data_IF_796774752590
#
_entry.id   IF_796774752590
#
_cell.length_a   1.000
_cell.length_b   1.000
_cell.length_c   1.000
_cell.angle_alpha   90.00
_cell.angle_beta   90.00
_cell.angle_gamma   90.00
#
_symmetry.space_group_name_H-M   'P 1'
#
loop_
_entity.id
_entity.type
_entity.pdbx_description
1 polymer ?
#
# COMPACT_ATOMS: atom_id res chain seq x y z
N UNK A 1 13.98 -21.64 -3.82
CA UNK A 1 12.84 -21.49 -4.50
C UNK A 1 12.73 -21.01 -6.20
N UNK A 2 13.76 -19.95 -6.38
CA UNK A 2 14.06 -19.09 -7.63
C UNK A 2 14.93 -20.21 -8.40
N UNK A 3 15.75 -20.77 -7.69
CA UNK A 3 16.08 -21.85 -9.11
C UNK A 3 15.05 -23.18 -9.55
N UNK A 4 14.23 -23.12 -8.64
CA UNK A 4 12.73 -23.95 -9.30
C UNK A 4 11.92 -23.32 -9.95
N UNK A 5 11.54 -22.04 -10.23
CA UNK A 5 11.18 -21.21 -10.69
C UNK A 5 12.36 -21.05 -12.02
N UNK A 6 13.26 -20.94 -12.18
CA UNK A 6 14.32 -20.28 -13.54
C UNK A 6 14.22 -21.68 -14.35
N UNK A 7 14.80 -23.16 -13.20
CA UNK A 7 14.63 -24.33 -14.04
C UNK A 7 13.37 -24.39 -14.68
N UNK A 8 12.62 -24.00 -14.57
CA UNK A 8 11.25 -24.26 -15.17
C UNK A 8 10.40 -23.08 -15.73
N UNK A 9 11.57 -22.19 -16.30
CA UNK A 9 10.44 -20.97 -16.66
C UNK A 9 10.27 -20.97 -18.10
N UNK A 10 10.56 -21.81 -19.42
CA UNK A 10 10.08 -22.19 -20.85
C UNK A 10 9.12 -23.01 -20.22
N UNK A 11 8.54 -23.73 -19.30
CA UNK A 11 7.13 -24.47 -18.97
C UNK A 11 6.48 -24.06 -18.89
N UNK A 12 6.44 -23.26 -17.99
CA UNK A 12 5.33 -21.92 -17.32
C UNK A 12 5.12 -21.36 -18.68
N UNK A 13 5.74 -20.81 -19.45
CA UNK A 13 5.70 -19.68 -20.58
C UNK A 13 4.79 -20.94 -21.30
N UNK A 14 5.55 -21.70 -21.82
CA UNK A 14 4.15 -22.69 -22.19
C UNK A 14 2.85 -23.26 -21.48
N UNK A 15 2.83 -22.84 -20.66
CA UNK A 15 1.35 -23.22 -19.45
C UNK A 15 0.77 -22.07 -19.61
N UNK A 16 1.42 -20.78 -19.61
CA UNK A 16 0.47 -19.46 -19.44
C UNK A 16 0.05 -19.23 -21.31
N UNK A 17 1.02 -19.49 -21.71
CA UNK A 17 0.46 -19.54 -23.28
C UNK A 17 -0.60 -20.23 -23.90
N UNK A 18 -1.14 -20.89 -23.15
CA UNK A 18 -2.31 -22.45 -23.47
C UNK A 18 -3.26 -21.63 -22.48
N UNK A 19 -3.08 -20.95 -22.04
CA UNK A 19 -4.47 -20.03 -21.67
C UNK A 19 -4.94 -19.05 -22.63
N UNK A 20 -6.38 -19.37 -22.82
CA UNK A 20 -7.09 -18.85 -24.23
C UNK A 20 -7.41 -17.40 -23.42
N UNK A 21 -6.84 -16.34 -23.66
CA UNK A 21 -7.55 -15.32 -24.05
C UNK A 21 -8.75 -14.54 -23.47
N UNK A 22 -9.45 -15.58 -24.48
CA UNK A 22 -11.40 -15.12 -24.47
C UNK A 22 -11.63 -15.95 -24.10
N UNK A 23 -11.85 -16.71 -22.82
CA UNK A 23 -12.69 -17.65 -22.26
C UNK A 23 -11.89 -17.59 -20.67
N UNK A 24 -12.40 -17.74 -19.76
CA UNK A 24 -12.45 -18.56 -18.21
C UNK A 24 -11.53 -19.80 -18.48
N UNK A 25 -10.52 -20.14 -17.62
CA UNK A 25 -10.22 -21.47 -17.88
C UNK A 25 -10.84 -22.51 -17.03
N UNK A 26 -11.14 -23.31 -17.99
CA UNK A 26 -12.16 -24.44 -17.94
C UNK A 26 -12.36 -25.21 -17.02
N UNK A 27 -10.91 -25.63 -15.97
CA UNK A 27 -10.80 -26.19 -15.13
C UNK A 27 -11.83 -25.88 -13.75
N UNK A 28 -12.14 -24.52 -13.64
CA UNK A 28 -13.24 -23.80 -12.84
C UNK A 28 -14.75 -24.18 -13.24
N UNK A 29 -15.04 -24.97 -14.09
CA UNK A 29 -16.66 -25.49 -14.28
C UNK A 29 -16.87 -26.92 -13.74
N UNK A 30 -16.07 -27.85 -12.49
CA UNK A 30 -16.26 -28.76 -11.97
C UNK A 30 -15.82 -28.91 -10.39
N UNK A 31 -15.67 -27.44 -10.04
CA UNK A 31 -15.67 -27.05 -8.45
C UNK A 31 -17.07 -26.63 -7.82
N UNK A 32 -17.64 -27.80 -7.20
CA UNK A 32 -19.23 -27.38 -6.74
C UNK A 32 -18.71 -25.97 -6.21
N UNK A 33 -19.30 -24.62 -6.37
CA UNK A 33 -19.56 -23.16 -6.40
C UNK A 33 -19.29 -23.13 -4.52
N UNK A 34 -18.12 -22.73 -4.18
CA UNK A 34 -17.70 -22.48 -2.86
C UNK A 34 -18.83 -21.75 -2.40
N UNK A 35 -19.25 -21.61 -1.95
CA UNK A 35 -20.85 -21.01 -1.15
C UNK A 35 -19.96 -19.42 -0.84
N UNK A 36 -19.70 -18.83 -2.09
CA UNK A 36 -19.72 -17.22 -2.04
C UNK A 36 -21.27 -16.81 -2.19
N UNK A 37 -21.01 -16.75 -0.80
CA UNK A 37 -22.58 -15.99 -0.42
C UNK A 37 -22.03 -14.45 -1.56
N UNK A 38 -23.36 -14.27 -2.48
CA UNK A 38 -22.99 -12.70 -2.96
C UNK A 38 -23.42 -12.02 -1.98
N UNK A 39 -22.29 -11.36 -1.81
CA UNK A 39 -22.19 -10.74 -0.77
C UNK A 39 -22.57 -9.05 -1.35
N UNK A 40 -23.86 -9.01 -1.09
CA UNK A 40 -24.21 -7.50 -1.14
C UNK A 40 -23.16 -6.51 -1.45
N UNK A 41 -23.84 -5.34 -2.37
CA UNK A 41 -22.53 -4.44 -2.69
C UNK A 41 -22.57 -3.64 -1.67
N UNK A 42 -21.84 -3.97 -0.70
CA UNK A 42 -21.22 -3.18 0.66
C UNK A 42 -19.55 -2.82 0.30
N UNK A 43 -19.82 -1.47 -0.39
CA UNK A 43 -18.64 -0.85 -0.66
C UNK A 43 -18.59 0.39 0.96
N UNK A 44 -17.72 -0.34 1.90
CA UNK A 44 -17.23 1.38 2.45
C UNK A 44 -17.17 2.73 1.71
N UNK A 45 -18.29 3.39 2.00
CA UNK A 45 -17.90 4.68 0.53
C UNK A 45 -16.54 5.80 0.52
N UNK A 46 -16.15 5.29 2.13
CA UNK A 46 -14.53 6.24 2.13
C UNK A 46 -13.85 5.30 2.28
N UNK A 47 -13.64 4.25 2.15
CA UNK A 47 -12.65 3.82 1.17
C UNK A 47 -12.20 2.91 -0.07
N UNK A 48 -11.37 3.39 -0.79
CA UNK A 48 -11.57 2.72 -2.11
C UNK A 48 -9.94 2.16 -1.99
N UNK A 49 -10.07 0.95 -2.81
CA UNK A 49 -9.23 -0.18 -2.56
C UNK A 49 -8.80 -0.27 -4.56
N UNK A 50 -7.32 -0.03 -4.75
CA UNK A 50 -7.14 0.16 -6.15
C UNK A 50 -5.64 -0.83 -5.82
N UNK A 51 -5.65 -1.46 -7.17
CA UNK A 51 -4.12 -2.36 -7.35
C UNK A 51 -3.19 -1.07 -8.18
N UNK A 52 -1.76 -1.35 -7.57
CA UNK A 52 -0.92 -1.20 -9.10
C UNK A 52 0.08 -1.95 -9.64
N UNK A 53 0.13 -2.45 -11.10
CA UNK A 53 1.04 -3.45 -10.78
C UNK A 53 2.82 -2.34 -11.85
N UNK A 54 3.73 -2.63 -11.46
CA UNK A 54 4.90 -2.47 -11.95
C UNK A 54 5.16 -3.00 -13.14
N UNK A 55 6.01 -2.31 -14.41
CA UNK A 55 6.15 -2.79 -15.04
C UNK A 55 7.25 -3.79 -14.40
N UNK A 56 7.57 -4.73 -15.76
CA UNK A 56 8.79 -5.81 -15.19
C UNK A 56 10.00 -4.96 -16.13
N UNK A 57 11.07 -5.09 -14.93
CA UNK A 57 12.09 -4.29 -14.83
C UNK A 57 13.40 -5.09 -16.07
N UNK A 58 14.63 -4.33 -16.25
CA UNK A 58 15.59 -4.92 -16.56
C UNK A 58 16.38 -5.95 -15.95
N UNK A 59 16.26 -5.76 -14.70
CA UNK A 59 16.88 -6.70 -14.15
C UNK A 59 15.80 -7.59 -13.70
N UNK A 60 14.83 -7.99 -13.57
CA UNK A 60 13.25 -8.94 -13.58
C UNK A 60 13.65 -9.98 -15.11
N UNK A 61 13.71 -9.33 -16.06
CA UNK A 61 14.18 -9.58 -17.56
C UNK A 61 15.09 -10.42 -17.83
N UNK A 62 16.43 -9.83 -17.13
CA UNK A 62 17.67 -10.25 -17.14
C UNK A 62 17.76 -11.23 -16.62
N UNK A 63 17.39 -11.38 -15.23
CA UNK A 63 16.67 -12.65 -14.41
C UNK A 63 16.50 -13.88 -14.89
N UNK A 64 15.74 -14.37 -15.91
CA UNK A 64 15.14 -14.62 -16.43
C UNK A 64 13.93 -15.21 -15.99
N UNK A 65 13.17 -14.25 -15.22
CA UNK A 65 11.93 -14.44 -14.34
C UNK A 65 10.98 -14.06 -15.61
N UNK A 66 9.65 -14.86 -15.80
CA UNK A 66 8.53 -14.45 -16.39
C UNK A 66 7.60 -13.34 -15.90
N UNK A 67 6.82 -12.50 -16.41
CA UNK A 67 5.91 -12.17 -15.48
C UNK A 67 4.35 -13.13 -15.16
N UNK A 68 3.48 -12.99 -14.00
CA UNK A 68 3.32 -13.88 -13.40
C UNK A 68 2.20 -12.87 -12.89
N UNK A 69 1.58 -12.09 -13.08
CA UNK A 69 0.17 -11.24 -12.67
C UNK A 69 -0.15 -10.35 -14.17
N UNK A 70 -1.45 -10.95 -14.36
CA UNK A 70 -2.44 -10.09 -15.89
C UNK A 70 -3.46 -10.36 -15.87
N UNK A 71 -3.70 -8.53 -15.54
CA UNK A 71 -4.96 -8.08 -15.68
C UNK A 71 -5.51 -8.64 -16.61
N UNK A 72 -7.28 -8.43 -16.52
CA UNK A 72 -8.04 -9.01 -17.82
C UNK A 72 -8.04 -7.67 -18.25
N UNK A 73 -8.43 -7.71 -19.80
CA UNK A 73 -9.02 -6.38 -20.57
C UNK A 73 -10.05 -5.88 -19.87
N UNK A 74 -10.55 -4.30 -19.70
CA UNK A 74 -11.36 -3.22 -18.69
C UNK A 74 -12.80 -3.84 -19.85
N UNK A 75 -13.70 -4.02 -18.56
CA UNK A 75 -15.10 -4.25 -19.16
C UNK A 75 -15.42 -2.75 -18.77
N UNK A 76 -16.32 -1.92 -19.27
CA UNK A 76 -16.70 -0.79 -19.40
C UNK A 76 -18.08 -0.70 -18.21
N UNK A 77 -18.86 -2.10 -18.72
CA UNK A 77 -19.54 -2.33 -17.75
C UNK A 77 -19.63 -3.07 -16.63
N UNK A 78 -18.38 -3.59 -16.38
CA UNK A 78 -18.23 -4.51 -15.00
C UNK A 78 -17.55 -3.53 -13.60
N UNK A 79 -18.42 -3.80 -12.47
CA UNK A 79 -18.44 -2.93 -11.58
C UNK A 79 -16.51 -3.09 -10.84
N UNK A 80 -16.25 -4.34 -11.20
CA UNK A 80 -15.08 -4.88 -10.96
C UNK A 80 -14.39 -5.15 -12.23
N UNK A 81 -13.11 -4.57 -11.63
CA UNK A 81 -11.72 -5.08 -12.58
C UNK A 81 -11.03 -6.66 -12.13
N UNK A 82 -10.59 -7.71 -12.81
CA UNK A 82 -9.80 -8.89 -12.89
C UNK A 82 -8.61 -8.95 -13.15
N UNK A 83 -7.95 -9.73 -11.93
CA UNK A 83 -6.46 -9.99 -12.18
C UNK A 83 -6.28 -11.58 -12.02
N UNK A 84 -5.45 -12.02 -12.63
CA UNK A 84 -5.12 -13.45 -13.04
C UNK A 84 -3.84 -13.63 -12.39
N UNK A 85 -3.44 -14.02 -11.29
CA UNK A 85 -2.25 -14.89 -11.27
C UNK A 85 -1.77 -16.20 -11.41
N UNK A 86 -0.71 -16.60 -11.82
CA UNK A 86 -0.29 -17.92 -12.29
C UNK A 86 1.20 -18.47 -11.65
N UNK A 87 1.01 -19.35 -10.98
CA UNK A 87 2.00 -20.00 -10.02
C UNK A 87 2.24 -21.71 -10.56
N UNK A 88 3.84 -21.52 -10.20
CA UNK A 88 4.20 -23.03 -10.52
C UNK A 88 4.39 -23.83 -9.17
N UNK A 89 3.32 -24.51 -9.05
CA UNK A 89 3.29 -25.73 -7.89
C UNK A 89 4.09 -27.34 -8.38
N UNK A 90 4.80 -27.34 -7.60
CA UNK A 90 5.51 -28.69 -7.67
C UNK A 90 4.64 -29.90 -6.80
N UNK A 91 3.83 -30.74 -7.59
CA UNK A 91 3.14 -31.38 -6.69
C UNK A 91 3.77 -33.33 -6.82
N UNK A 92 3.62 -33.23 -5.11
CA UNK A 92 4.66 -34.13 -4.79
C UNK A 92 4.18 -36.00 -5.60
N UNK A 93 3.09 -35.77 -6.38
CA UNK A 93 2.45 -37.23 -6.93
C UNK A 93 2.52 -36.78 -8.48
N UNK A 94 2.71 -35.77 -9.02
CA UNK A 94 3.64 -35.45 -10.64
C UNK A 94 5.07 -34.99 -11.23
N UNK A 95 5.45 -36.09 -11.70
CA UNK A 95 6.73 -35.68 -12.16
C UNK A 95 7.32 -34.30 -12.79
N UNK A 96 5.80 -33.40 -13.42
CA UNK A 96 5.97 -32.02 -13.88
C UNK A 96 4.97 -31.02 -12.86
N UNK A 97 5.95 -30.07 -12.60
CA UNK A 97 5.52 -28.85 -12.02
C UNK A 97 4.02 -28.65 -12.97
N UNK A 98 3.05 -28.13 -12.01
CA UNK A 98 1.51 -27.82 -12.44
C UNK A 98 1.01 -26.42 -12.13
N UNK A 99 0.57 -25.85 -13.43
CA UNK A 99 0.20 -24.42 -13.17
C UNK A 99 -0.87 -24.21 -12.35
N UNK A 100 -0.89 -23.86 -11.70
CA UNK A 100 -2.21 -23.05 -10.30
C UNK A 100 -2.09 -21.44 -10.48
N UNK A 101 -3.73 -21.18 -10.74
CA UNK A 101 -3.82 -20.29 -11.01
C UNK A 101 -4.73 -19.51 -9.59
N UNK A 102 -4.84 -18.30 -9.91
CA UNK A 102 -5.86 -17.55 -8.69
C UNK A 102 -5.96 -16.56 -9.30
N UNK A 103 -7.14 -15.97 -9.40
CA UNK A 103 -7.94 -14.49 -9.77
C UNK A 103 -8.46 -13.92 -8.83
N UNK A 104 -8.28 -12.63 -8.62
CA UNK A 104 -8.96 -11.61 -7.52
C UNK A 104 -9.59 -10.45 -8.34
N UNK A 105 -10.95 -10.38 -7.77
CA UNK A 105 -11.37 -9.41 -8.27
C UNK A 105 -11.64 -7.74 -7.04
N UNK A 106 -11.05 -7.00 -8.06
CA UNK A 106 -10.94 -5.27 -7.42
C UNK A 106 -11.62 -4.72 -7.68
N UNK A 107 -11.78 -3.28 -7.01
CA UNK A 107 -12.39 -1.97 -7.94
C UNK A 107 -11.85 -1.52 -8.73
N UNK A 108 -10.41 -0.68 -8.44
CA UNK A 108 -9.48 -0.55 -9.24
C UNK A 108 -8.10 -1.23 -9.77
N UNK A 109 -7.62 -1.03 -10.99
CA UNK A 109 -6.50 -2.09 -11.59
C UNK A 109 -5.60 -1.50 -12.90
N UNK A 110 -4.42 -0.95 -12.41
CA UNK A 110 -3.77 0.07 -12.91
C UNK A 110 -2.46 -0.59 -13.25
N UNK A 111 -2.43 -1.40 -14.13
CA UNK A 111 -1.13 -1.99 -15.04
C UNK A 111 0.21 -1.26 -15.42
N UNK A 112 0.81 -1.99 -15.94
CA UNK A 112 2.27 -1.53 -16.17
C UNK A 112 1.91 -0.01 -17.06
N UNK A 113 1.27 -0.07 -17.98
CA UNK A 113 0.87 1.17 -18.93
C UNK A 113 0.60 2.72 -17.94
N UNK A 114 -0.07 1.93 -17.12
CA UNK A 114 -0.95 3.25 -15.96
C UNK A 114 -0.11 4.36 -15.38
N UNK A 115 0.57 5.37 -15.71
CA UNK A 115 0.75 6.29 -15.21
C UNK A 115 0.51 7.05 -13.49
N UNK A 116 1.56 7.47 -13.13
CA UNK A 116 1.08 7.87 -11.86
C UNK A 116 0.25 9.04 -11.88
N UNK A 117 0.19 9.98 -13.03
CA UNK A 117 -0.52 11.18 -13.74
C UNK A 117 -1.91 10.36 -13.19
N UNK A 118 -2.45 9.36 -13.99
CA UNK A 118 -3.46 8.77 -14.19
C UNK A 118 -3.76 7.70 -12.90
N UNK A 119 -3.16 7.36 -12.21
CA UNK A 119 -3.35 6.65 -10.54
C UNK A 119 -3.98 8.17 -9.92
N UNK A 120 -3.19 9.10 -10.07
CA UNK A 120 -3.79 10.31 -9.31
C UNK A 120 -5.13 11.14 -9.24
N UNK A 121 -5.04 10.98 -10.46
CA UNK A 121 -6.61 11.40 -11.54
C UNK A 121 -7.81 11.04 -10.93
N UNK A 122 -7.66 9.47 -11.01
CA UNK A 122 -8.57 8.52 -10.82
C UNK A 122 -9.01 8.37 -9.52
N UNK A 123 -8.02 8.17 -8.65
CA UNK A 123 -8.23 7.69 -7.14
C UNK A 123 -7.41 8.97 -5.99
N UNK A 124 -6.75 9.22 -6.62
CA UNK A 124 -5.93 10.20 -4.96
C UNK A 124 -6.37 11.92 -5.39
N UNK A 125 -6.81 12.42 -6.61
CA UNK A 125 -7.55 13.94 -6.36
C UNK A 125 -8.55 14.09 -5.45
N UNK A 126 -10.06 13.19 -5.65
CA UNK A 126 -10.84 13.47 -4.80
C UNK A 126 -9.95 13.47 -2.62
N UNK A 127 -9.25 12.85 -2.77
CA UNK A 127 -8.55 12.93 -1.08
C UNK A 127 -8.16 14.25 -0.91
N UNK A 128 -6.98 14.60 -2.20
CA UNK A 128 -6.71 16.13 -1.66
C UNK A 128 -7.30 16.93 -1.87
N UNK A 129 -8.38 17.15 -2.42
CA UNK A 129 -9.92 17.84 -2.47
C UNK A 129 -10.47 18.35 -0.96
N UNK A 130 -10.51 17.23 -0.36
CA UNK A 130 -11.13 17.06 0.50
C UNK A 130 -10.31 17.27 1.73
N UNK A 131 -8.98 17.18 1.71
CA UNK A 131 -8.09 17.50 2.62
C UNK A 131 -7.93 19.23 2.61
N UNK A 132 -7.94 19.61 0.95
CA UNK A 132 -8.16 20.84 1.15
C UNK A 132 -9.62 21.84 1.97
N UNK A 133 -10.49 21.19 1.51
CA UNK A 133 -11.67 21.56 2.12
C UNK A 133 -12.12 21.33 3.70
N UNK A 134 -10.88 21.35 4.29
CA UNK A 134 -10.43 20.81 5.97
C UNK A 134 -11.10 19.19 6.28
N UNK A 135 -11.30 18.43 5.72
CA UNK A 135 -10.94 17.31 5.76
C UNK A 135 -9.77 16.64 6.07
N UNK A 136 -10.11 14.90 6.64
CA UNK A 136 -8.87 14.24 6.61
C UNK A 136 -9.11 13.63 5.22
N UNK A 137 -7.87 13.26 4.83
CA UNK A 137 -7.72 12.19 3.43
C UNK A 137 -6.42 11.04 4.16
N UNK A 138 -6.03 10.21 3.96
CA UNK A 138 -5.05 9.19 4.04
C UNK A 138 -4.69 8.52 2.74
N UNK A 139 -3.88 8.17 2.44
CA UNK A 139 -3.30 7.35 1.50
C UNK A 139 -2.34 6.03 1.69
N UNK A 140 -2.34 4.86 1.56
CA UNK A 140 -1.64 4.27 1.77
C UNK A 140 -1.08 3.23 0.85
N UNK A 141 0.16 3.30 0.45
CA UNK A 141 0.93 2.17 -0.18
C UNK A 141 1.04 0.88 0.48
N UNK A 142 0.95 -0.17 0.05
CA UNK A 142 1.09 -1.37 0.74
C UNK A 142 1.80 -2.38 -0.94
N UNK A 143 2.27 -3.16 0.19
CA UNK A 143 3.01 -4.49 -1.12
C UNK A 143 4.45 -5.07 -0.92
N UNK A 144 4.82 -6.03 -0.94
CA UNK A 144 6.22 -6.16 -0.97
C UNK A 144 7.05 -5.54 -1.28
N UNK A 145 8.49 -5.75 -1.24
CA UNK A 145 9.51 -4.84 -1.42
C UNK A 145 9.96 -5.14 -2.70
N UNK A 146 10.12 -3.71 -3.17
CA UNK A 146 10.30 -3.99 -5.01
C UNK A 146 9.02 -3.82 -5.51
N UNK A 147 8.00 -3.86 -5.27
CA UNK A 147 6.88 -3.61 -5.89
C UNK A 147 6.43 -1.99 -6.50
N UNK A 148 7.37 -1.15 -6.09
CA UNK A 148 6.89 0.30 -6.52
C UNK A 148 6.21 1.00 -5.33
N UNK A 149 6.40 0.83 -4.18
CA UNK A 149 5.65 1.79 -3.00
C UNK A 149 5.99 3.32 -3.07
N UNK A 150 7.21 3.55 -2.82
CA UNK A 150 8.08 4.17 -2.55
C UNK A 150 7.85 5.19 -4.10
N UNK A 151 8.22 4.80 -5.04
CA UNK A 151 7.67 5.39 -6.52
C UNK A 151 6.66 5.99 -6.64
N UNK A 152 5.24 5.25 -6.31
CA UNK A 152 3.96 5.25 -6.11
C UNK A 152 3.89 6.46 -5.26
N UNK A 153 4.26 6.71 -3.98
CA UNK A 153 3.91 7.44 -2.98
C UNK A 153 4.59 9.05 -3.29
N UNK A 154 5.73 8.63 -3.86
CA UNK A 154 7.10 9.82 -4.24
C UNK A 154 6.42 10.79 -4.88
N UNK A 155 6.12 9.97 -6.37
CA UNK A 155 5.42 10.71 -7.52
C UNK A 155 3.60 11.23 -7.04
N UNK A 156 3.22 10.66 -6.32
CA UNK A 156 1.77 11.31 -6.00
C UNK A 156 2.12 12.28 -5.11
N UNK A 157 2.57 12.73 -4.06
CA UNK A 157 3.08 13.54 -3.07
C UNK A 157 3.47 14.56 -3.44
N UNK A 158 4.08 14.90 -4.97
CA UNK A 158 4.63 15.84 -5.88
C UNK A 158 3.32 16.46 -6.40
N UNK A 159 2.21 15.32 -6.92
CA UNK A 159 1.38 15.99 -7.53
C UNK A 159 0.16 16.52 -6.96
N UNK A 160 -0.31 16.05 -5.31
CA UNK A 160 -0.82 16.79 -4.40
C UNK A 160 -0.19 18.23 -3.82
N UNK A 161 1.08 17.94 -3.52
CA UNK A 161 1.59 19.66 -3.39
C UNK A 161 1.31 20.23 -4.66
N UNK A 162 1.62 20.12 -5.59
CA UNK A 162 1.63 21.01 -6.82
C UNK A 162 -0.33 21.54 -7.06
N UNK A 163 -0.94 20.40 -7.03
CA UNK A 163 -2.41 20.87 -7.12
C UNK A 163 -3.10 21.44 -5.56
N UNK A 164 -2.36 20.99 -4.49
CA UNK A 164 -2.96 22.12 -3.33
C UNK A 164 -2.17 23.65 -3.91
N UNK A 165 -1.10 23.50 -4.15
CA UNK A 165 -0.58 24.97 -4.45
C UNK A 165 -1.31 25.69 -4.84
N UNK A 166 -1.69 25.11 -6.42
CA UNK A 166 -2.10 25.43 -7.44
C UNK A 166 -3.71 26.12 -7.13
N UNK A 167 -4.59 25.98 -6.12
CA UNK A 167 -5.55 26.16 -5.28
C UNK A 167 -5.04 27.17 -4.27
N UNK A 168 -4.54 27.89 -4.07
CA UNK A 168 -3.42 28.77 -3.11
C UNK A 168 -3.67 28.52 -1.81
N UNK A 169 -3.87 27.28 -1.33
CA UNK A 169 -3.87 26.62 -0.35
C UNK A 169 -2.64 27.02 0.64
N UNK A 170 -2.95 27.82 1.70
CA UNK A 170 -1.32 27.58 2.78
C UNK A 170 -1.06 26.03 3.13
N UNK A 171 0.49 25.86 3.13
CA UNK A 171 0.92 24.06 2.91
C UNK A 171 1.82 24.23 3.96
N UNK A 172 1.66 23.37 4.97
CA UNK A 172 2.81 22.41 5.58
C UNK A 172 2.72 21.54 5.38
N UNK A 173 4.44 20.89 5.23
CA UNK A 173 4.74 19.66 5.37
C UNK A 173 6.00 19.36 6.30
N UNK A 174 4.91 18.09 6.67
CA UNK A 174 6.21 17.14 7.62
C UNK A 174 6.52 15.42 7.30
N UNK A 175 7.41 15.33 7.19
CA UNK A 175 7.84 13.73 6.92
C UNK A 175 8.65 12.98 8.11
N UNK A 176 7.80 12.02 8.28
CA UNK A 176 8.16 11.35 9.84
C UNK A 176 8.80 9.89 8.99
N UNK A 177 9.29 9.40 9.72
CA UNK A 177 9.59 7.74 9.29
C UNK A 177 9.15 7.30 10.37
N UNK A 178 9.35 6.11 10.47
CA UNK A 178 8.88 5.04 11.30
C UNK A 178 9.77 3.88 11.49
N UNK A 179 10.57 3.32 12.53
CA UNK A 179 11.31 2.10 12.40
C UNK A 179 11.16 1.33 13.47
N UNK A 180 10.09 0.39 13.67
CA UNK A 180 9.43 0.10 14.76
C UNK A 180 8.18 0.51 15.34
N UNK A 181 9.17 1.04 16.28
CA UNK A 181 8.04 1.57 17.86
C UNK A 181 8.43 3.30 17.64
N UNK A 182 9.84 3.27 16.83
CA UNK A 182 10.90 4.74 17.03
C UNK A 182 9.84 5.76 15.81
N UNK A 183 10.42 6.98 16.20
CA UNK A 183 9.66 8.13 14.98
C UNK A 183 10.81 9.31 14.76
N UNK A 184 11.26 9.36 13.52
CA UNK A 184 12.48 10.43 13.17
C UNK A 184 11.50 11.46 12.37
N UNK A 185 12.07 12.71 12.36
CA UNK A 185 11.66 13.52 11.48
C UNK A 185 12.63 13.82 10.37
N UNK A 186 12.27 13.26 9.18
CA UNK A 186 13.37 13.07 7.96
C UNK A 186 13.80 14.89 7.59
N UNK A 187 13.02 16.19 7.32
CA UNK A 187 13.23 17.05 7.77
C UNK A 187 14.39 17.72 8.36
N UNK A 188 14.05 17.47 9.06
CA UNK A 188 15.23 17.89 10.54
C UNK A 188 16.06 16.72 10.85
N UNK A 189 16.57 16.29 9.85
CA UNK A 189 18.09 15.62 10.05
C UNK A 189 17.58 14.06 10.84
N UNK A 190 16.84 13.31 11.09
CA UNK A 190 16.11 12.20 11.45
C UNK A 190 16.78 12.85 12.57
N UNK A 191 15.72 13.44 13.40
CA UNK A 191 15.94 13.93 14.70
C UNK A 191 14.95 13.00 15.65
N UNK A 192 15.05 12.51 16.88
CA UNK A 192 13.82 11.64 16.87
C UNK A 192 12.69 12.50 17.87
N UNK A 193 11.23 11.92 17.41
CA UNK A 193 10.19 12.40 18.18
C UNK A 193 9.29 11.70 18.53
N UNK A 194 8.26 12.51 19.87
CA UNK A 194 7.56 11.68 20.42
C UNK A 194 6.10 11.74 19.86
N UNK A 195 5.32 10.45 19.86
CA UNK A 195 3.83 10.36 19.43
C UNK A 195 2.66 10.32 20.73
N UNK A 196 2.20 11.51 20.65
CA UNK A 196 1.86 11.42 22.29
C UNK A 196 -0.10 11.88 22.21
N UNK A 197 -1.24 11.62 22.91
CA UNK A 197 -2.17 12.08 22.79
C UNK A 197 -2.18 13.20 23.79
N UNK A 198 -2.76 14.58 22.61
CA UNK A 198 -3.57 15.75 23.82
C UNK A 198 -4.91 15.16 24.74
N UNK A 199 -5.16 16.30 25.22
CA UNK A 199 -5.91 16.15 26.12
C UNK A 199 -7.61 16.27 25.45
N UNK A 200 -7.50 16.51 24.01
CA UNK A 200 -8.55 15.92 23.38
C UNK A 200 -8.62 14.47 22.88
N UNK A 201 -7.80 14.01 22.49
CA UNK A 201 -7.32 12.76 21.98
C UNK A 201 -6.49 12.54 20.78
N UNK A 202 -6.22 13.90 20.34
CA UNK A 202 -5.44 13.94 18.99
C UNK A 202 -4.17 13.84 19.34
N UNK A 203 -3.85 12.63 17.98
CA UNK A 203 -2.49 12.31 18.32
C UNK A 203 -1.18 13.79 17.28
N UNK A 204 -0.23 13.75 18.10
CA UNK A 204 0.39 15.07 18.14
C UNK A 204 1.92 14.43 18.11
N UNK A 205 2.69 14.98 16.78
CA UNK A 205 3.99 14.64 16.62
C UNK A 205 5.23 15.83 17.37
N UNK A 206 5.19 15.13 18.62
CA UNK A 206 5.86 16.26 19.31
C UNK A 206 7.17 16.26 19.35
N UNK A 207 7.56 17.68 18.97
CA UNK A 207 9.11 17.94 18.08
C UNK A 207 9.87 17.88 16.92
N UNK A 208 8.54 17.56 15.71
CA UNK A 208 8.61 17.57 14.65
C UNK A 208 8.51 18.56 13.93
N UNK A 209 9.13 18.90 13.14
CA UNK A 209 9.24 20.29 12.06
C UNK A 209 8.13 20.27 11.22
N UNK A 210 7.03 21.69 11.30
CA UNK A 210 6.50 21.96 10.12
C UNK A 210 7.61 22.83 9.12
N UNK A 211 6.98 22.29 8.07
CA UNK A 211 8.03 22.68 6.72
C UNK A 211 6.96 24.02 5.93
N UNK A 212 6.67 24.74 6.37
CA UNK A 212 5.94 26.01 5.36
C UNK A 212 6.52 25.57 3.65
N UNK A 213 5.50 25.55 2.46
CA UNK A 213 5.95 25.30 1.13
C UNK A 213 4.87 26.38 0.42
N UNK A 214 5.62 27.38 -0.12
CA UNK A 214 5.31 28.77 -0.85
C UNK A 214 5.26 28.39 -2.51
N UNK A 215 6.22 27.71 -2.97
CA UNK A 215 5.98 27.37 -4.46
C UNK A 215 6.91 25.90 -4.84
N UNK A 216 6.13 25.42 -5.62
CA UNK A 216 5.90 23.62 -6.13
C UNK A 216 7.73 23.19 -6.21
N UNK A 217 8.17 24.36 -6.75
CA UNK A 217 10.01 23.77 -6.91
C UNK A 217 10.37 23.34 -5.48
N UNK A 218 10.15 24.14 -4.01
CA UNK A 218 11.04 24.24 -2.75
C UNK A 218 9.77 23.00 -2.03
N UNK A 219 8.41 22.74 -2.51
CA UNK A 219 7.69 21.41 -2.10
C UNK A 219 8.31 20.31 -2.69
N UNK A 220 9.01 20.01 -3.65
CA UNK A 220 9.47 18.69 -4.37
C UNK A 220 10.85 18.78 -3.93
N UNK A 221 11.81 19.50 -3.44
CA UNK A 221 12.93 19.53 -3.24
C UNK A 221 12.83 19.09 -1.64
N UNK A 222 11.94 19.44 -0.77
CA UNK A 222 11.80 19.09 0.46
C UNK A 222 11.58 17.51 0.62
N UNK A 223 10.57 16.97 -0.60
CA UNK A 223 10.25 15.84 -0.64
C UNK A 223 11.39 14.59 -0.82
N UNK A 224 12.45 15.52 -2.02
CA UNK A 224 13.25 14.97 -2.49
C UNK A 224 14.53 14.20 -1.49
N UNK A 225 14.63 15.41 -0.73
CA UNK A 225 15.55 15.59 0.44
C UNK A 225 15.05 14.71 1.89
N UNK A 226 13.90 14.41 2.21
CA UNK A 226 13.24 13.48 3.38
C UNK A 226 13.70 12.18 2.60
N UNK A 227 13.84 12.11 1.46
CA UNK A 227 13.23 10.28 0.80
C UNK A 227 15.21 10.35 0.67
N UNK A 228 15.98 11.59 0.71
CA UNK A 228 17.50 11.38 0.81
C UNK A 228 17.89 10.85 1.98
N UNK A 229 16.92 11.35 3.15
CA UNK A 229 17.78 10.75 4.40
C UNK A 229 17.06 9.57 4.93
N UNK A 230 15.50 9.10 4.21
CA UNK A 230 15.15 8.06 4.08
C UNK A 230 16.84 6.78 3.67
N UNK A 231 16.78 7.01 2.71
CA UNK A 231 17.92 6.26 2.05
C UNK A 231 19.31 6.14 2.36
N UNK A 232 19.80 7.18 3.13
CA UNK A 232 20.89 7.32 4.15
C UNK A 232 20.92 6.81 5.61
N UNK A 233 19.64 6.68 5.87
CA UNK A 233 19.48 6.06 7.23
C UNK A 233 20.79 4.22 7.51
N UNK A 234 21.27 4.37 8.23
CA UNK A 234 22.09 3.34 8.54
C UNK A 234 20.90 2.09 8.58
N UNK A 235 21.16 1.55 7.83
CA UNK A 235 20.15 0.25 7.48
C UNK A 235 20.83 -1.28 7.26
N UNK A 236 21.54 -2.18 8.05
CA UNK A 236 22.35 -2.97 7.30
C UNK A 236 21.80 -3.71 6.29
N UNK A 237 22.33 -3.10 5.31
CA UNK A 237 22.68 -3.95 3.77
C UNK A 237 21.10 -4.01 3.17
N UNK A 238 20.19 -3.39 3.21
CA UNK A 238 19.34 -3.18 1.92
C UNK A 238 18.67 -2.13 2.26
N UNK A 239 18.17 -1.80 0.96
CA UNK A 239 16.98 -0.22 0.75
C UNK A 239 16.32 0.12 2.43
N UNK A 240 16.90 1.38 2.53
CA UNK A 240 16.38 1.59 3.84
C UNK A 240 14.66 1.57 3.48
N UNK A 241 14.41 2.20 2.54
CA UNK A 241 13.01 2.06 2.48
C UNK A 241 11.65 0.84 2.81
N UNK A 242 12.28 -0.36 2.31
CA UNK A 242 11.80 -1.36 2.50
C UNK A 242 11.81 -2.07 4.32
N UNK A 243 12.41 -0.91 5.15
CA UNK A 243 12.22 -1.69 6.70
C UNK A 243 11.79 -0.45 7.54
N UNK A 244 11.19 0.78 6.88
CA UNK A 244 10.74 1.56 8.00
C UNK A 244 9.33 2.22 6.95
N UNK A 245 8.05 2.47 7.41
CA UNK A 245 7.39 2.90 7.05
C UNK A 245 7.55 5.06 6.93
N UNK A 246 7.43 5.57 5.87
CA UNK A 246 7.46 7.00 6.04
C UNK A 246 5.60 7.61 5.54
N UNK A 247 5.72 8.53 6.50
CA UNK A 247 4.59 9.36 6.50
C UNK A 247 4.70 10.49 5.99
N UNK A 248 4.18 11.22 5.04
CA UNK A 248 4.25 12.70 4.25
C UNK A 248 2.80 13.34 5.52
N UNK A 249 2.90 14.24 6.31
CA UNK A 249 1.60 15.02 6.39
C UNK A 249 1.98 15.99 5.76
N UNK A 250 0.68 16.32 5.36
CA UNK A 250 0.54 17.46 4.34
C UNK A 250 -0.77 18.49 4.91
N UNK A 251 -0.17 19.60 5.62
CA UNK A 251 -1.20 20.07 6.61
C UNK A 251 -2.03 21.34 5.39
N UNK A 252 -3.20 21.42 4.73
CA UNK A 252 -3.50 22.94 3.79
C UNK A 252 -4.82 23.39 4.74
N UNK A 253 -5.01 24.52 4.28
CA UNK A 253 -5.69 25.39 4.90
C UNK A 253 -6.03 26.69 3.59
N UNK A 254 -7.16 26.53 3.45
CA UNK A 254 -7.71 27.08 1.61
C UNK A 254 -7.65 28.64 2.35
N UNK A 255 -7.73 29.75 1.42
CA UNK A 255 -7.60 31.13 1.40
C UNK A 255 -9.05 31.32 2.07
N UNK A 256 -9.35 32.49 3.10
CA UNK A 256 -10.57 32.95 3.84
C UNK A 256 -11.04 31.45 4.74
N UNK A 257 -10.21 30.42 4.87
CA UNK A 257 -11.06 28.85 5.69
C UNK A 257 -10.27 29.38 6.98
N UNK A 258 -10.69 28.86 8.18
CA UNK A 258 -9.87 28.97 9.01
C UNK A 258 -10.18 27.60 9.44
N UNK A 259 -10.59 26.97 8.63
CA UNK A 259 -10.48 25.21 8.67
C UNK A 259 -9.52 24.38 8.21
N UNK A 260 -8.22 23.92 8.84
CA UNK A 260 -7.45 22.97 8.54
C UNK A 260 -7.75 21.69 7.58
N UNK A 261 -7.36 21.14 6.97
CA UNK A 261 -7.44 19.65 6.84
C UNK A 261 -5.85 19.23 6.52
N UNK A 262 -5.79 17.89 7.00
CA UNK A 262 -4.69 16.70 6.74
C UNK A 262 -4.49 15.78 5.48
N UNK A 263 -3.72 15.89 4.97
CA UNK A 263 -3.31 14.55 4.39
C UNK A 263 -2.35 13.56 4.39
N UNK A 264 -2.68 12.47 4.99
CA UNK A 264 -1.62 11.69 5.15
C UNK A 264 -1.28 10.62 3.97
N UNK A 265 0.36 10.50 3.45
CA UNK A 265 0.69 9.82 2.89
C UNK A 265 1.52 8.89 3.05
N UNK A 266 1.48 7.79 3.31
CA UNK A 266 2.09 6.77 3.96
C UNK A 266 2.69 5.59 2.96
N UNK A 267 3.99 5.43 3.13
CA UNK A 267 4.75 4.39 2.28
C UNK A 267 4.89 3.61 3.13
N UNK A 268 4.34 2.50 3.38
CA UNK A 268 4.32 1.31 4.04
C UNK A 268 5.69 0.71 4.07
N UNK A 269 6.37 -0.03 5.11
CA UNK A 269 7.41 -1.08 5.02
C UNK A 269 7.02 -2.22 4.25
N UNK A 270 8.17 -2.90 3.66
CA UNK A 270 8.07 -4.82 3.00
C UNK A 270 6.87 -5.46 3.31
N UNK A 271 5.50 -5.84 2.89
CA UNK A 271 5.46 -6.57 3.66
C UNK A 271 5.53 -8.43 3.74
N UNK A 272 6.72 -8.43 3.26
CA UNK A 272 7.06 -9.84 2.75
C UNK A 272 7.75 -10.30 3.95
N UNK A 273 6.94 -11.46 4.16
CA UNK A 273 8.08 -12.50 4.97
C UNK A 273 9.09 -12.69 4.84
N UNK A 274 10.20 -12.36 5.78
CA UNK A 274 11.29 -12.89 6.35
C UNK A 274 12.20 -14.25 5.35
N UNK A 275 11.82 -14.13 4.64
CA UNK A 275 12.14 -15.24 3.16
C UNK A 275 13.81 -15.00 3.29
N UNK A 276 14.12 -13.94 3.29
CA UNK A 276 15.96 -13.41 2.89
C UNK A 276 16.56 -13.35 4.42
N UNK A 277 15.63 -13.83 5.51
CA UNK A 277 16.22 -14.37 6.84
C UNK A 277 17.90 -15.63 6.65
N UNK A 278 18.07 -16.16 5.70
CA UNK A 278 18.76 -17.07 5.93
C UNK A 278 20.25 -16.57 5.93
N UNK A 279 20.82 -15.46 6.01
CA UNK A 279 21.89 -14.78 6.22
C UNK A 279 22.07 -13.50 7.08
N UNK A 280 21.05 -13.43 7.96
CA UNK A 280 20.85 -11.88 8.59
C UNK A 280 20.96 -11.83 9.83
N UNK A 281 21.79 -11.19 10.59
CA UNK A 281 21.91 -11.03 11.64
C UNK A 281 21.09 -10.83 13.01
N UNK A 282 21.08 -11.25 14.28
CA UNK A 282 20.53 -10.64 14.93
C UNK A 282 19.26 -9.40 15.35
N UNK A 283 19.91 -8.16 15.23
CA UNK A 283 19.68 -7.04 14.86
C UNK A 283 18.67 -7.08 13.73
N UNK A 284 19.01 -7.25 13.09
CA UNK A 284 18.02 -7.30 11.03
C UNK A 284 17.09 -8.31 11.35
N UNK A 285 17.12 -8.89 12.12
CA UNK A 285 16.18 -10.25 12.41
C UNK A 285 14.99 -9.04 13.34
N UNK A 286 15.34 -8.64 14.04
CA UNK A 286 14.68 -7.72 15.37
C UNK A 286 13.59 -6.47 14.52
N UNK A 287 14.77 -5.76 13.71
CA UNK A 287 14.21 -4.67 12.77
C UNK A 287 12.90 -5.72 11.76
N UNK A 288 13.11 -6.65 11.49
CA UNK A 288 12.50 -7.20 10.01
C UNK A 288 10.74 -7.50 10.81
N UNK A 289 11.19 -7.89 12.40
CA UNK A 289 10.00 -8.56 13.34
C UNK A 289 9.22 -7.14 13.89
N UNK A 290 10.12 -6.39 14.07
CA UNK A 290 9.05 -5.08 14.48
C UNK A 290 8.22 -4.56 13.32
N UNK A 291 8.73 -3.75 12.33
CA UNK A 291 7.76 -3.88 11.06
C UNK A 291 7.25 -4.76 10.92
N UNK A 292 6.97 -5.98 10.80
CA UNK A 292 5.83 -7.12 10.66
C UNK A 292 4.58 -6.80 11.46
N UNK A 293 4.74 -6.74 12.96
CA UNK A 293 4.70 -6.19 13.94
C UNK A 293 3.36 -5.31 13.79
N UNK A 294 3.71 -4.39 13.21
CA UNK A 294 3.09 -2.65 12.83
C UNK A 294 2.05 -2.89 11.72
N UNK A 295 2.90 -3.41 11.01
CA UNK A 295 2.18 -4.15 9.61
C UNK A 295 0.45 -5.41 10.12
N UNK A 296 1.18 -5.87 10.98
CA UNK A 296 0.10 -7.00 11.49
C UNK A 296 -1.17 -5.97 12.58
N UNK A 297 -0.72 -5.32 12.80
CA UNK A 297 -1.50 -4.46 14.08
C UNK A 297 -2.50 -3.68 13.08
N UNK A 298 -1.75 -2.97 12.02
CA UNK A 298 -2.55 -2.21 10.89
C UNK A 298 -3.75 -3.36 10.39
N UNK A 299 -3.12 -4.41 10.10
CA UNK A 299 -4.33 -5.05 9.30
C UNK A 299 -5.35 -5.62 10.38
N UNK A 300 -4.82 -5.42 11.86
CA UNK A 300 -5.85 -6.34 12.47
C UNK A 300 -6.96 -4.82 13.13
N UNK A 301 -6.33 -3.80 12.94
CA UNK A 301 -6.77 -2.13 12.85
C UNK A 301 -8.13 -2.19 12.21
N UNK A 302 -7.86 -2.14 10.70
CA UNK A 302 -8.86 -2.17 10.18
C UNK A 302 -9.69 -3.86 9.54
N UNK A 303 -9.74 -4.56 10.01
CA UNK A 303 -10.57 -5.73 10.09
C UNK A 303 -11.52 -5.20 11.35
N UNK A 304 -10.57 -4.87 12.32
CA UNK A 304 -11.72 -4.91 13.83
C UNK A 304 -12.54 -3.62 13.32
N UNK A 305 -11.97 -2.46 12.54
CA UNK A 305 -13.20 -1.38 12.51
C UNK A 305 -14.51 -1.12 11.78
N UNK A 306 -14.25 -2.39 10.82
CA UNK A 306 -15.10 -2.84 9.74
C UNK A 306 -16.23 -3.46 10.48
N UNK A 307 -15.53 -4.80 11.22
CA UNK A 307 -17.02 -5.22 11.81
C UNK A 307 -17.32 -4.68 13.18
N UNK A 308 -17.01 -3.05 13.48
CA UNK A 308 -17.50 -2.71 14.27
C UNK A 308 -18.59 -1.86 13.69
N UNK A 309 -18.14 -1.48 12.09
CA UNK A 309 -19.58 -0.89 11.34
C UNK A 309 -20.80 -1.70 11.38
N UNK A 310 -20.85 -3.24 11.41
CA UNK A 310 -21.76 -3.97 11.16
C UNK A 310 -21.99 -4.71 12.73
N UNK A 311 -21.84 -4.41 13.12
CA UNK A 311 -21.76 -4.68 14.96
C UNK A 311 -22.62 -4.45 15.84
N UNK A 312 -23.55 -4.67 16.26
CA UNK A 312 -24.38 -3.85 17.49
C UNK A 312 -23.67 -3.70 18.59
N UNK A 313 -22.89 -4.55 19.38
CA UNK A 313 -21.87 -4.43 20.40
C UNK A 313 -20.33 -3.39 19.94
N UNK A 314 -20.12 -3.22 21.08
CA UNK A 314 -18.18 -2.18 21.29
C UNK A 314 -17.63 -3.56 20.42
N UNK A 315 -17.43 -3.14 19.33
CA UNK A 315 -15.61 -3.85 18.76
C UNK A 315 -14.42 -3.14 19.51
N UNK A 316 -13.39 -3.45 19.93
CA UNK A 316 -12.54 -3.08 20.53
C UNK A 316 -11.05 -2.77 19.14
N UNK A 317 -10.93 -1.62 18.68
CA UNK A 317 -9.60 -1.30 17.82
C UNK A 317 -8.46 -1.59 18.41
N UNK A 318 -7.41 -2.28 18.20
CA UNK A 318 -6.15 -2.25 18.54
C UNK A 318 -5.29 -1.00 18.30
N UNK A 319 -5.97 0.09 18.34
CA UNK A 319 -5.01 1.46 17.72
C UNK A 319 -3.58 1.80 18.38
N UNK A 320 -3.80 1.46 19.90
CA UNK A 320 -2.30 1.41 20.60
C UNK A 320 -1.15 0.46 20.36
N UNK A 321 -1.76 -0.65 19.41
CA UNK A 321 -0.84 -2.03 19.39
C UNK A 321 0.60 -1.42 18.57
N UNK A 322 0.56 -0.47 17.73
CA UNK A 322 1.54 0.28 17.19
C UNK A 322 1.99 1.75 17.15
N UNK A 323 3.15 2.39 17.16
CA UNK A 323 3.12 3.72 16.95
C UNK A 323 2.85 4.07 15.16
N UNK A 324 2.69 3.34 14.71
CA UNK A 324 1.78 3.10 13.20
C UNK A 324 0.50 3.61 13.11
N UNK A 325 -0.22 2.57 13.94
CA UNK A 325 -1.63 2.39 14.37
C UNK A 325 -2.22 4.09 15.03
N UNK A 326 -1.26 4.45 16.03
CA UNK A 326 -1.42 5.58 17.20
C UNK A 326 -1.24 6.83 16.12
N UNK A 327 -0.44 6.97 15.00
CA UNK A 327 -0.25 8.45 14.12
C UNK A 327 -1.78 7.94 13.84
N UNK A 328 -2.03 7.21 13.18
CA UNK A 328 -3.00 6.64 11.99
C UNK A 328 -4.80 6.31 12.51
N UNK A 329 -4.82 6.99 13.63
CA UNK A 329 -5.72 7.02 14.74
C UNK A 329 -7.28 7.20 14.41
N UNK A 330 -7.08 8.23 13.66
CA UNK A 330 -8.06 9.23 12.97
C UNK A 330 -8.86 7.92 11.58
N UNK A 331 -8.10 7.27 10.84
CA UNK A 331 -8.40 6.42 10.04
C UNK A 331 -9.38 4.81 10.58
N UNK A 332 -9.15 4.32 12.27
CA UNK A 332 -9.51 3.54 12.72
C UNK A 332 -10.54 3.75 13.77
N UNK A 333 -10.09 4.58 14.13
CA UNK A 333 -11.35 4.85 15.28
C UNK A 333 -12.71 4.68 15.29
N UNK A 334 -13.93 4.17 15.58
CA UNK A 334 -14.84 4.46 14.60
C UNK A 334 -15.78 5.58 15.32
N UNK A 335 -15.18 6.23 16.76
CA UNK A 335 -15.90 6.86 17.49
C UNK A 335 -15.46 8.35 17.17
N UNK A 336 -14.57 8.81 16.20
CA UNK A 336 -13.62 9.65 15.84
C UNK A 336 -14.72 10.51 14.74
N UNK A 337 -14.74 11.93 15.49
CA UNK A 337 -15.45 12.79 14.72
C UNK A 337 -15.42 13.30 13.61
N UNK A 338 -14.78 13.24 12.79
CA UNK A 338 -13.81 13.86 11.81
C UNK A 338 -14.20 12.95 10.99
N UNK A 339 -14.63 13.07 9.57
CA UNK A 339 -14.15 12.35 8.59
C UNK A 339 -13.39 12.12 7.43
N UNK A 340 -12.62 11.16 7.54
CA UNK A 340 -11.57 10.58 6.86
C UNK A 340 -12.08 9.52 5.60
N UNK A 341 -11.48 9.93 4.58
CA UNK A 341 -11.30 9.15 3.16
C UNK A 341 -10.39 8.32 2.84
N UNK A 342 -10.31 7.55 2.40
CA UNK A 342 -9.31 6.74 2.62
C UNK A 342 -8.83 5.64 1.51
N UNK A 343 -7.45 6.09 0.99
CA UNK A 343 -7.23 5.35 -0.54
C UNK A 343 -6.09 4.07 -0.17
N UNK A 344 -6.55 3.39 -0.58
CA UNK A 344 -5.38 2.25 -0.30
C UNK A 344 -4.96 1.74 -2.36
N UNK A 345 -3.56 1.35 -2.53
CA UNK A 345 -2.93 1.15 -3.22
C UNK A 345 -1.94 0.15 -2.96
N UNK A 346 -2.51 -1.23 -3.62
CA UNK A 346 -1.72 -2.42 -3.46
C UNK A 346 -0.51 -2.52 -4.53
N UNK A 347 0.81 -2.17 -4.37
CA UNK A 347 1.71 -2.56 -5.23
C UNK A 347 2.14 -3.61 -5.57
N UNK A 348 2.18 -4.03 -6.73
CA UNK A 348 2.44 -5.58 -7.24
C UNK A 348 3.72 -5.90 -7.63
N UNK A 349 4.80 -6.77 -8.07
CA UNK A 349 5.41 -7.57 -8.78
C UNK A 349 5.28 -8.50 -9.28
N UNK A 350 4.83 -8.03 -10.97
CA UNK A 350 5.07 -8.97 -11.64
C UNK A 350 5.51 -10.39 -11.85
N UNK A 351 6.92 -10.23 -11.19
CA UNK A 351 7.59 -11.40 -11.45
C UNK A 351 7.51 -12.61 -11.16
N UNK A 352 7.47 -14.11 -11.50
CA UNK A 352 7.17 -14.98 -10.79
C UNK A 352 7.87 -15.04 -9.61
N UNK A 353 9.36 -15.16 -9.54
CA UNK A 353 9.85 -15.25 -8.49
C UNK A 353 9.38 -14.83 -7.08
N UNK A 354 8.35 -13.42 -8.02
CA UNK A 354 7.51 -12.98 -6.32
C UNK A 354 5.98 -13.13 -6.28
N UNK A 355 5.83 -13.76 -7.17
CA UNK A 355 4.03 -14.66 -7.45
C UNK A 355 3.71 -14.52 -5.87
N UNK A 356 4.37 -15.58 -5.06
CA UNK A 356 3.86 -15.92 -3.95
C UNK A 356 3.13 -14.50 -2.85
N UNK A 357 4.14 -13.74 -3.19
CA UNK A 357 3.89 -12.06 -2.44
C UNK A 357 3.03 -11.46 -2.89
N UNK A 358 2.36 -11.13 -4.72
CA UNK A 358 2.29 -10.26 -4.91
C UNK A 358 0.70 -10.69 -4.79
N UNK A 359 -0.04 -12.47 -3.94
CA UNK A 359 -0.79 -13.25 -3.85
C UNK A 359 -1.45 -12.59 -2.44
N UNK A 360 -0.10 -12.63 -2.05
CA UNK A 360 -0.53 -12.44 -0.19
C UNK A 360 -1.16 -10.91 -0.38
N UNK A 361 -0.52 -9.93 -0.92
CA UNK A 361 -0.98 -8.44 -1.15
C UNK A 361 -2.21 -8.75 -1.89
N UNK A 362 -2.40 -9.35 -3.07
CA UNK A 362 -4.12 -9.76 -3.88
C UNK A 362 -5.26 -9.85 -2.47
N UNK A 363 -4.84 -11.16 -2.10
CA UNK A 363 -5.36 -10.87 -1.06
C UNK A 363 -5.92 -10.69 0.59
N UNK A 364 -5.04 -9.13 0.66
CA UNK A 364 -5.11 -8.67 1.52
C UNK A 364 -5.88 -6.95 0.87
N UNK A 365 -5.88 -7.13 -0.50
CA UNK A 365 -6.94 -6.32 -1.16
C UNK A 365 -7.66 -6.44 -0.74
N UNK A 366 -8.41 -7.64 -1.23
CA UNK A 366 -9.68 -8.32 -1.59
C UNK A 366 -10.22 -8.47 0.03
N UNK A 367 -9.61 -8.90 1.16
CA UNK A 367 -10.11 -8.86 2.39
C UNK A 367 -10.45 -7.11 2.80
N UNK A 368 -9.90 -6.02 2.39
CA UNK A 368 -9.91 -5.13 2.93
C UNK A 368 -11.33 -4.35 1.64
N UNK A 369 -11.29 -5.07 0.86
CA UNK A 369 -12.45 -4.75 -0.53
C UNK A 369 -13.75 -5.49 -0.32
N UNK A 370 -13.84 -6.36 0.75
CA UNK A 370 -14.91 -7.05 1.23
C UNK A 370 -15.51 -7.16 2.55
N UNK A 371 -14.42 -6.32 3.70
CA UNK A 371 -14.60 -6.01 5.14
C UNK A 371 -15.75 -4.84 4.75
N UNK A 372 -17.02 -5.51 5.40
CA UNK A 372 -18.29 -5.04 5.38
C UNK A 372 -19.04 -6.42 6.23
#
# INVERSE_FOLDING_TARGET
>A
MDQFYLKNAALYQTYVDKLDPTKPPSHFMNLPPQPTKETADNSNPNMTISVRIRPMLEDDIASGFPCAVYPRPHNPTAKQQTIDLHDLYNHPRRPRPILKSSTHKLQNVFDASASTAKVYDEVVRDLVMSAADGKLGTLFAYGQTSSGKTFTVTELQKLAVADLLNRHAELHVTVVELAGNLAFDLLNQRERIAVREDASGTTQLVGAIEHQVTDKDQGIELLEKAMSFRRAAPTLKNPASSRSHCICRIKATQPGSSTQGFLYMVDLAGSEIARDVTEHGPELMRETRENNVSLSVLKDCIRQRALAATSKKKVHVPIRGSTLTKILKHVFDPEGGQECKTVVIACLNPSLADVASSKNTLRYAELLGKID
#
